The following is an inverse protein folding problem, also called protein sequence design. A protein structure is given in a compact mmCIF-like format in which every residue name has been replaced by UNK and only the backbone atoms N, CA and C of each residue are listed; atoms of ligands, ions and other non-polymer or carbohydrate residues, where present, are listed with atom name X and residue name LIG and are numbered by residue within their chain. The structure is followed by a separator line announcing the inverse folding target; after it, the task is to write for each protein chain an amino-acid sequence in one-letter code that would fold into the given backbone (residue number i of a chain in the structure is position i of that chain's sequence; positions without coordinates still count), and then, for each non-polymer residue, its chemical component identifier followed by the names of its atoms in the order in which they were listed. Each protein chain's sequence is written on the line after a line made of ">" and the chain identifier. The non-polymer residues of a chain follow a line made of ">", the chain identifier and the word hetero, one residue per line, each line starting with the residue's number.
data_IF_010849536494
#
_entry.id   IF_010849536494
#
_cell.length_a   1.000
_cell.length_b   1.000
_cell.length_c   1.000
_cell.angle_alpha   90.00
_cell.angle_beta   90.00
_cell.angle_gamma   90.00
#
_symmetry.space_group_name_H-M   'P 1'
#
loop_
_entity.id
_entity.type
_entity.pdbx_description
1 polymer ?
2 non-polymer ?
3 non-polymer ?
4 water ?
#
# COMPACT_ATOMS: atom_id res chain seq x y z
N UNK A 7 14.59 18.97 8.09
CA UNK A 7 13.33 18.24 8.44
C UNK A 7 12.13 18.69 7.60
N UNK A 8 11.48 17.76 6.86
CA UNK A 8 11.72 16.30 6.79
C UNK A 8 12.99 15.90 6.05
N UNK A 9 13.45 16.71 5.12
CA UNK A 9 14.74 16.47 4.48
C UNK A 9 14.63 15.47 3.37
N UNK A 10 15.66 14.65 3.19
CA UNK A 10 15.66 13.67 2.12
C UNK A 10 15.02 12.37 2.65
N UNK A 11 13.68 12.42 2.81
CA UNK A 11 12.89 11.26 3.23
C UNK A 11 12.20 10.67 2.03
N UNK A 12 12.25 9.34 1.95
CA UNK A 12 11.79 8.61 0.77
C UNK A 12 11.02 7.36 1.21
N UNK A 13 9.82 7.20 0.65
CA UNK A 13 8.92 6.08 0.97
C UNK A 13 8.51 5.46 -0.35
N UNK A 14 8.56 4.13 -0.44
CA UNK A 14 8.05 3.45 -1.62
C UNK A 14 6.85 2.63 -1.15
N UNK A 15 5.75 2.69 -1.91
CA UNK A 15 4.58 1.88 -1.58
C UNK A 15 4.33 0.96 -2.79
N UNK A 16 4.12 -0.33 -2.50
CA UNK A 16 3.81 -1.28 -3.54
C UNK A 16 2.77 -2.26 -3.07
N UNK A 17 1.68 -2.24 -3.82
CA UNK A 17 0.68 -3.28 -3.73
C UNK A 17 1.28 -4.44 -4.52
N UNK A 18 1.73 -5.46 -3.81
CA UNK A 18 2.54 -6.52 -4.41
C UNK A 18 1.69 -7.74 -4.91
N UNK A 19 0.38 -7.68 -4.73
CA UNK A 19 -0.49 -8.71 -5.32
C UNK A 19 -0.01 -10.13 -4.98
N UNK A 20 -0.01 -10.47 -3.69
CA UNK A 20 0.29 -11.84 -3.20
C UNK A 20 -0.96 -12.46 -2.62
N UNK A 21 -1.83 -12.87 -3.53
CA UNK A 21 -3.08 -13.54 -3.13
C UNK A 21 -2.83 -14.90 -2.52
N UNK A 22 -3.79 -15.35 -1.71
CA UNK A 22 -3.78 -16.69 -1.12
C UNK A 22 -3.46 -17.78 -2.16
N UNK A 23 -2.45 -18.59 -1.90
CA UNK A 23 -2.07 -19.68 -2.84
C UNK A 23 -3.08 -20.84 -2.72
N UNK A 24 -3.82 -20.88 -1.62
CA UNK A 24 -4.89 -21.89 -1.44
C UNK A 24 -5.98 -21.69 -2.48
N UNK A 25 -6.32 -20.43 -2.75
CA UNK A 25 -7.37 -20.09 -3.67
C UNK A 25 -6.84 -19.81 -5.07
N UNK A 26 -5.69 -19.13 -5.15
CA UNK A 26 -5.08 -18.80 -6.44
C UNK A 26 -3.65 -19.31 -6.49
N UNK A 27 -3.46 -20.63 -6.59
CA UNK A 27 -2.15 -21.26 -6.53
C UNK A 27 -1.09 -20.90 -7.61
N UNK A 28 -1.51 -20.36 -8.74
CA UNK A 28 -0.56 -20.29 -9.90
C UNK A 28 -0.25 -18.90 -10.39
N UNK A 29 -0.02 -17.99 -9.44
CA UNK A 29 0.27 -16.62 -9.80
C UNK A 29 1.70 -16.17 -9.45
N UNK A 30 2.59 -17.13 -9.24
CA UNK A 30 3.99 -16.83 -9.05
C UNK A 30 4.33 -16.17 -7.71
N UNK A 31 3.45 -16.32 -6.70
CA UNK A 31 3.58 -15.62 -5.41
C UNK A 31 4.93 -15.86 -4.73
N UNK A 32 5.32 -17.12 -4.58
CA UNK A 32 6.60 -17.42 -3.91
C UNK A 32 7.82 -16.87 -4.65
N UNK A 33 7.79 -16.94 -5.98
CA UNK A 33 8.91 -16.49 -6.75
C UNK A 33 8.98 -14.95 -6.78
N UNK A 34 7.81 -14.32 -6.82
CA UNK A 34 7.76 -12.86 -6.88
C UNK A 34 8.17 -12.28 -5.54
N UNK A 35 7.98 -13.01 -4.45
CA UNK A 35 8.48 -12.61 -3.14
C UNK A 35 10.02 -12.46 -3.16
N UNK A 36 10.69 -13.25 -4.03
CA UNK A 36 12.15 -13.10 -4.23
C UNK A 36 12.48 -11.98 -5.19
N UNK A 37 11.80 -11.94 -6.33
CA UNK A 37 12.04 -10.95 -7.37
C UNK A 37 11.87 -9.52 -6.85
N UNK A 38 10.79 -9.30 -6.11
CA UNK A 38 10.48 -7.98 -5.57
C UNK A 38 11.58 -7.53 -4.58
N UNK A 39 11.96 -8.39 -3.64
CA UNK A 39 12.97 -8.04 -2.65
C UNK A 39 14.38 -7.85 -3.26
N UNK A 40 14.61 -8.46 -4.43
CA UNK A 40 15.88 -8.33 -5.18
C UNK A 40 15.91 -7.14 -6.15
N UNK A 41 14.79 -6.44 -6.29
CA UNK A 41 14.66 -5.39 -7.31
C UNK A 41 15.31 -4.09 -6.81
N UNK A 42 15.83 -3.32 -7.75
CA UNK A 42 16.45 -2.02 -7.44
C UNK A 42 15.47 -1.03 -6.83
N UNK A 43 14.20 -1.07 -7.25
CA UNK A 43 13.24 -0.10 -6.72
C UNK A 43 13.00 -0.28 -5.23
N UNK A 44 13.31 -1.45 -4.70
CA UNK A 44 13.16 -1.71 -3.27
C UNK A 44 14.34 -1.23 -2.42
N UNK A 45 15.42 -0.85 -3.08
CA UNK A 45 16.61 -0.34 -2.35
C UNK A 45 16.48 1.16 -2.07
N UNK A 46 17.26 1.64 -1.10
CA UNK A 46 17.44 3.07 -0.86
C UNK A 46 16.19 3.84 -0.42
N UNK A 47 15.29 3.16 0.31
CA UNK A 47 14.13 3.85 0.88
C UNK A 47 14.33 4.02 2.36
N UNK A 48 13.70 5.03 2.96
CA UNK A 48 13.62 5.08 4.40
C UNK A 48 12.60 4.08 4.94
N UNK A 49 11.48 3.98 4.22
CA UNK A 49 10.32 3.21 4.67
C UNK A 49 9.68 2.59 3.41
N UNK A 50 9.18 1.37 3.56
CA UNK A 50 8.45 0.72 2.45
C UNK A 50 7.09 0.29 2.97
N UNK A 51 6.06 0.60 2.20
CA UNK A 51 4.67 0.21 2.57
C UNK A 51 4.27 -0.91 1.64
N UNK A 52 3.80 -2.03 2.18
CA UNK A 52 3.33 -3.13 1.33
C UNK A 52 1.82 -3.29 1.43
N UNK A 53 1.18 -3.66 0.33
CA UNK A 53 -0.28 -3.95 0.29
C UNK A 53 -0.44 -5.31 -0.40
N UNK A 54 -1.57 -5.98 -0.12
CA UNK A 54 -1.89 -7.30 -0.71
C UNK A 54 -0.83 -8.38 -0.45
N UNK A 55 -0.18 -8.25 0.69
CA UNK A 55 0.68 -9.31 1.22
C UNK A 55 -0.22 -10.25 2.00
N UNK A 56 -1.05 -11.01 1.28
CA UNK A 56 -2.10 -11.82 1.91
C UNK A 56 -1.64 -13.27 2.18
N UNK A 57 -1.02 -13.88 1.18
CA UNK A 57 -0.64 -15.31 1.29
C UNK A 57 0.34 -15.45 2.43
N UNK A 58 0.05 -16.37 3.35
CA UNK A 58 0.88 -16.52 4.53
C UNK A 58 2.38 -16.75 4.18
N UNK A 59 2.66 -17.75 3.35
CA UNK A 59 4.04 -18.12 3.00
C UNK A 59 4.79 -17.10 2.15
N UNK A 60 4.16 -16.61 1.09
CA UNK A 60 4.82 -15.67 0.18
C UNK A 60 5.10 -14.35 0.91
N UNK A 61 4.17 -13.94 1.78
CA UNK A 61 4.31 -12.66 2.51
C UNK A 61 5.42 -12.82 3.55
N UNK A 62 5.41 -13.93 4.28
CA UNK A 62 6.53 -14.24 5.19
C UNK A 62 7.86 -14.25 4.45
N UNK A 63 7.92 -14.90 3.28
CA UNK A 63 9.12 -14.85 2.49
C UNK A 63 9.56 -13.44 2.10
N UNK A 64 8.64 -12.63 1.59
CA UNK A 64 8.98 -11.29 1.15
C UNK A 64 9.53 -10.47 2.34
N UNK A 65 8.82 -10.50 3.46
CA UNK A 65 9.19 -9.72 4.62
C UNK A 65 10.56 -10.19 5.13
N UNK A 66 10.77 -11.50 5.07
CA UNK A 66 12.08 -12.05 5.39
C UNK A 66 13.22 -11.63 4.49
N UNK A 67 12.98 -11.68 3.18
CA UNK A 67 13.92 -11.19 2.19
C UNK A 67 14.27 -9.72 2.39
N UNK A 68 13.35 -8.97 3.01
CA UNK A 68 13.51 -7.51 3.14
C UNK A 68 14.23 -7.10 4.41
N UNK A 69 14.45 -8.08 5.30
CA UNK A 69 15.06 -7.85 6.61
C UNK A 69 16.45 -7.23 6.56
N UNK A 70 17.24 -7.61 5.57
CA UNK A 70 18.60 -7.09 5.44
C UNK A 70 18.57 -5.57 5.30
N UNK A 71 17.77 -5.10 4.34
CA UNK A 71 17.69 -3.68 4.06
C UNK A 71 16.78 -2.98 5.06
N UNK A 72 15.73 -3.67 5.53
CA UNK A 72 14.71 -3.06 6.37
C UNK A 72 14.42 -3.93 7.58
N UNK A 73 15.32 -3.94 8.60
CA UNK A 73 15.14 -4.82 9.75
C UNK A 73 14.03 -4.49 10.71
N UNK A 74 13.48 -3.28 10.68
CA UNK A 74 12.44 -2.93 11.63
C UNK A 74 11.14 -2.98 10.84
N UNK A 75 10.23 -3.84 11.31
CA UNK A 75 9.05 -4.26 10.55
C UNK A 75 7.83 -4.38 11.44
N UNK A 76 6.67 -4.13 10.85
CA UNK A 76 5.44 -4.48 11.51
C UNK A 76 5.04 -5.90 11.03
N UNK A 77 4.15 -6.58 11.77
CA UNK A 77 3.46 -7.77 11.23
C UNK A 77 2.55 -7.32 10.06
N UNK A 78 1.97 -8.26 9.33
CA UNK A 78 0.87 -7.92 8.40
C UNK A 78 -0.35 -7.69 9.30
N UNK A 79 -1.07 -6.59 9.06
CA UNK A 79 -2.25 -6.28 9.89
C UNK A 79 -3.31 -7.38 9.78
N UNK A 80 -4.11 -7.55 10.83
CA UNK A 80 -5.31 -8.39 10.76
C UNK A 80 -5.07 -9.87 10.90
N UNK A 81 -3.86 -10.25 11.35
CA UNK A 81 -3.54 -11.65 11.65
C UNK A 81 -3.88 -11.97 13.10
N UNK A 82 -3.43 -11.11 14.02
CA UNK A 82 -3.66 -11.28 15.44
C UNK A 82 -3.13 -10.04 16.18
N UNK A 83 -3.16 -10.10 17.50
CA UNK A 83 -2.68 -8.99 18.33
C UNK A 83 -1.18 -9.02 18.53
N UNK A 84 -0.56 -10.14 18.21
CA UNK A 84 0.89 -10.30 18.36
C UNK A 84 1.76 -9.36 17.53
N UNK A 85 2.70 -8.71 18.20
CA UNK A 85 3.71 -7.91 17.54
C UNK A 85 3.31 -6.47 17.34
N UNK A 86 2.20 -6.07 17.95
CA UNK A 86 1.70 -4.69 17.85
C UNK A 86 1.70 -4.05 19.23
N UNK A 87 1.97 -2.75 19.31
CA UNK A 87 1.86 -2.04 20.58
C UNK A 87 0.41 -1.93 20.94
N UNK A 88 -0.44 -1.74 19.92
CA UNK A 88 -1.90 -1.65 20.13
C UNK A 88 -2.64 -2.21 18.92
N UNK A 89 -3.81 -2.78 19.19
CA UNK A 89 -4.75 -3.22 18.16
C UNK A 89 -6.14 -2.61 18.39
N UNK A 90 -6.69 -1.96 17.36
CA UNK A 90 -8.07 -1.49 17.42
C UNK A 90 -8.91 -1.74 16.16
N UNK A 91 -10.18 -1.33 16.22
CA UNK A 91 -11.09 -1.34 15.06
C UNK A 91 -11.84 -2.66 14.91
N UNK A 97 -14.15 -12.94 7.82
CA UNK A 97 -12.76 -12.75 7.37
C UNK A 97 -11.96 -14.05 7.30
N UNK A 98 -11.64 -14.47 6.08
CA UNK A 98 -10.81 -15.64 5.81
C UNK A 98 -9.31 -15.31 5.88
N UNK A 99 -9.00 -14.03 6.02
CA UNK A 99 -7.73 -13.49 5.56
C UNK A 99 -7.33 -12.22 6.34
N UNK A 100 -6.03 -11.98 6.43
CA UNK A 100 -5.53 -10.74 7.05
C UNK A 100 -5.70 -9.54 6.13
N UNK A 101 -5.22 -8.37 6.55
CA UNK A 101 -5.46 -7.15 5.76
C UNK A 101 -4.43 -6.83 4.71
N UNK A 102 -3.34 -7.61 4.66
CA UNK A 102 -2.36 -7.53 3.57
C UNK A 102 -1.39 -6.36 3.68
N UNK A 103 -1.54 -5.53 4.71
CA UNK A 103 -0.67 -4.33 4.86
C UNK A 103 0.48 -4.55 5.84
N UNK A 104 1.70 -4.25 5.44
CA UNK A 104 2.80 -4.19 6.40
C UNK A 104 3.65 -2.96 6.12
N UNK A 105 4.40 -2.51 7.13
CA UNK A 105 5.35 -1.39 6.90
C UNK A 105 6.72 -1.79 7.42
N UNK A 106 7.75 -1.58 6.62
CA UNK A 106 9.12 -1.92 7.02
C UNK A 106 10.01 -0.68 6.89
N UNK A 107 11.05 -0.61 7.74
CA UNK A 107 11.88 0.59 7.83
C UNK A 107 13.36 0.23 8.07
N UNK A 108 14.26 0.99 7.48
CA UNK A 108 15.66 0.91 7.93
C UNK A 108 15.89 1.57 9.29
N UNK A 109 14.88 2.29 9.79
CA UNK A 109 14.96 3.05 11.06
C UNK A 109 14.17 2.43 12.18
N UNK A 110 14.62 2.58 13.41
CA UNK A 110 13.91 1.98 14.49
C UNK A 110 12.45 2.47 14.61
N UNK A 111 11.57 1.53 14.88
CA UNK A 111 10.15 1.79 15.10
C UNK A 111 9.90 1.90 16.61
N UNK A 112 9.57 3.10 17.11
CA UNK A 112 9.30 3.28 18.57
C UNK A 112 7.85 3.07 18.96
N UNK A 113 6.97 3.07 17.95
CA UNK A 113 5.56 2.80 18.15
C UNK A 113 4.98 2.16 16.89
N UNK A 114 4.17 1.12 17.09
CA UNK A 114 3.42 0.50 15.97
C UNK A 114 2.08 0.00 16.46
N UNK A 115 1.02 0.35 15.73
CA UNK A 115 -0.30 -0.15 16.06
C UNK A 115 -1.08 -0.45 14.78
N UNK A 116 -2.15 -1.24 14.90
CA UNK A 116 -2.96 -1.59 13.75
C UNK A 116 -4.41 -1.23 14.03
N UNK A 117 -5.13 -0.91 12.97
CA UNK A 117 -6.52 -0.54 13.08
C UNK A 117 -7.26 -1.20 11.94
N UNK A 118 -8.18 -2.07 12.29
CA UNK A 118 -8.93 -2.86 11.32
C UNK A 118 -10.22 -2.11 11.02
N UNK A 119 -10.49 -1.88 9.74
CA UNK A 119 -11.69 -1.11 9.33
C UNK A 119 -12.98 -1.77 9.82
N UNK A 120 -13.96 -0.93 10.15
CA UNK A 120 -15.20 -1.39 10.73
C UNK A 120 -16.28 -1.55 9.69
N UNK A 121 -16.02 -1.09 8.48
CA UNK A 121 -17.01 -1.28 7.41
C UNK A 121 -16.30 -1.99 6.27
N UNK A 122 -17.03 -2.82 5.54
CA UNK A 122 -16.45 -3.46 4.36
C UNK A 122 -17.57 -3.99 3.50
N UNK A 123 -17.28 -4.22 2.23
CA UNK A 123 -18.29 -4.70 1.31
C UNK A 123 -17.79 -5.69 0.28
N UNK A 124 -18.71 -6.57 -0.18
CA UNK A 124 -18.38 -7.51 -1.23
C UNK A 124 -17.30 -8.46 -0.77
N UNK A 125 -16.46 -8.89 -1.70
CA UNK A 125 -15.39 -9.85 -1.39
C UNK A 125 -14.42 -9.31 -0.37
N UNK A 126 -14.38 -7.98 -0.21
CA UNK A 126 -13.47 -7.36 0.80
C UNK A 126 -13.82 -7.71 2.23
N UNK A 127 -15.08 -8.10 2.45
CA UNK A 127 -15.49 -8.59 3.77
C UNK A 127 -14.77 -9.88 4.18
N UNK A 128 -14.10 -10.54 3.23
CA UNK A 128 -13.34 -11.77 3.58
C UNK A 128 -11.93 -11.48 4.12
N UNK A 129 -11.53 -10.21 4.12
CA UNK A 129 -10.20 -9.83 4.64
C UNK A 129 -10.28 -8.73 5.71
N UNK A 130 -9.41 -8.83 6.71
CA UNK A 130 -9.33 -7.80 7.73
C UNK A 130 -8.59 -6.55 7.28
N UNK A 131 -9.12 -5.85 6.28
CA UNK A 131 -8.45 -4.65 5.75
C UNK A 131 -8.46 -3.55 6.83
N UNK A 132 -7.49 -2.64 6.74
CA UNK A 132 -7.24 -1.71 7.86
C UNK A 132 -6.05 -0.83 7.54
N UNK A 133 -5.41 -0.30 8.58
CA UNK A 133 -4.16 0.40 8.37
C UNK A 133 -3.18 0.10 9.51
N UNK A 134 -1.90 0.25 9.20
CA UNK A 134 -0.81 0.14 10.18
C UNK A 134 -0.25 1.53 10.42
N UNK A 135 0.06 1.83 11.68
CA UNK A 135 0.67 3.11 12.02
C UNK A 135 2.05 2.78 12.59
N UNK A 136 3.05 3.49 12.13
CA UNK A 136 4.36 3.46 12.82
C UNK A 136 4.86 4.88 13.13
N UNK A 137 5.56 5.00 14.26
CA UNK A 137 6.43 6.15 14.50
C UNK A 137 7.91 5.65 14.43
N UNK A 138 8.70 6.18 13.51
CA UNK A 138 10.10 5.81 13.40
C UNK A 138 10.94 7.00 13.85
N UNK A 139 12.19 6.73 14.25
CA UNK A 139 13.19 7.77 14.52
C UNK A 139 14.32 7.64 13.54
N UNK A 140 14.56 8.73 12.80
CA UNK A 140 15.67 8.82 11.90
C UNK A 140 16.61 9.95 12.41
N UNK A 141 17.77 9.55 12.94
CA UNK A 141 18.81 10.52 13.33
C UNK A 141 18.26 11.64 14.22
N UNK A 142 17.47 11.26 15.22
CA UNK A 142 16.98 12.18 16.25
C UNK A 142 15.65 12.83 15.89
N UNK A 143 15.10 12.42 14.74
CA UNK A 143 13.92 13.07 14.18
C UNK A 143 12.77 12.06 13.96
N UNK A 144 11.55 12.41 14.43
CA UNK A 144 10.41 11.52 14.27
C UNK A 144 9.69 11.64 12.92
N UNK A 145 9.20 10.49 12.45
CA UNK A 145 8.43 10.42 11.20
C UNK A 145 7.29 9.47 11.46
N UNK A 146 6.07 9.87 11.04
CA UNK A 146 4.85 9.09 11.29
C UNK A 146 4.35 8.59 9.93
N UNK A 147 4.06 7.29 9.85
CA UNK A 147 3.68 6.70 8.55
C UNK A 147 2.47 5.83 8.79
N UNK A 148 1.43 6.09 8.00
CA UNK A 148 0.23 5.25 7.97
C UNK A 148 0.19 4.59 6.60
N UNK A 149 0.19 3.25 6.62
CA UNK A 149 0.13 2.42 5.40
C UNK A 149 -1.26 1.77 5.39
N UNK A 150 -1.89 1.74 4.24
CA UNK A 150 -3.31 1.29 4.19
C UNK A 150 -3.64 0.72 2.83
N UNK A 151 -4.77 0.02 2.77
CA UNK A 151 -5.29 -0.51 1.52
C UNK A 151 -6.81 -0.55 1.78
N UNK A 152 -7.53 0.33 1.08
CA UNK A 152 -8.96 0.53 1.32
C UNK A 152 -9.84 -0.34 0.39
N UNK A 153 -11.14 -0.35 0.69
CA UNK A 153 -12.18 -1.03 -0.09
C UNK A 153 -12.04 -0.83 -1.61
N UNK A 154 -12.13 -1.94 -2.37
CA UNK A 154 -12.11 -1.87 -3.82
C UNK A 154 -13.54 -1.74 -4.37
N UNK A 155 -13.64 -1.26 -5.62
CA UNK A 155 -14.88 -1.50 -6.41
C UNK A 155 -15.02 -3.02 -6.60
N UNK A 156 -16.26 -3.54 -6.47
CA UNK A 156 -16.60 -5.00 -6.51
C UNK A 156 -17.76 -5.06 -7.50
N UNK A 157 -17.75 -6.04 -8.41
CA UNK A 157 -18.90 -6.24 -9.28
C UNK A 157 -20.25 -6.24 -8.54
N UNK A 158 -20.28 -6.85 -7.37
CA UNK A 158 -21.56 -7.09 -6.72
C UNK A 158 -21.97 -6.01 -5.71
N UNK A 159 -21.22 -4.92 -5.64
CA UNK A 159 -21.68 -3.74 -4.87
C UNK A 159 -21.64 -2.52 -5.77
N UNK A 160 -22.60 -1.62 -5.60
CA UNK A 160 -22.65 -0.45 -6.46
C UNK A 160 -21.45 0.43 -6.14
N UNK A 161 -21.08 1.26 -7.12
CA UNK A 161 -20.01 2.23 -6.93
C UNK A 161 -20.36 3.28 -5.85
N UNK A 162 -21.64 3.61 -5.67
CA UNK A 162 -22.07 4.44 -4.51
C UNK A 162 -21.73 3.81 -3.19
N UNK A 163 -21.99 2.51 -3.11
CA UNK A 163 -21.70 1.75 -1.92
C UNK A 163 -20.15 1.66 -1.65
N UNK A 164 -19.39 1.30 -2.64
CA UNK A 164 -17.92 1.19 -2.45
C UNK A 164 -17.35 2.61 -2.13
N UNK A 165 -17.86 3.65 -2.78
CA UNK A 165 -17.46 5.02 -2.41
C UNK A 165 -17.77 5.41 -0.95
N UNK A 166 -18.97 5.07 -0.47
CA UNK A 166 -19.34 5.33 0.91
C UNK A 166 -18.43 4.58 1.88
N UNK A 167 -18.19 3.30 1.59
CA UNK A 167 -17.31 2.50 2.46
C UNK A 167 -15.91 3.16 2.53
N UNK A 168 -15.33 3.51 1.39
CA UNK A 168 -13.99 4.14 1.35
C UNK A 168 -13.99 5.46 2.11
N UNK A 169 -15.09 6.22 2.01
CA UNK A 169 -15.21 7.48 2.72
C UNK A 169 -15.24 7.24 4.22
N UNK A 170 -15.89 6.16 4.68
CA UNK A 170 -15.94 5.84 6.10
C UNK A 170 -14.55 5.40 6.54
N UNK A 171 -13.88 4.63 5.70
CA UNK A 171 -12.52 4.14 6.03
C UNK A 171 -11.52 5.29 6.09
N UNK A 172 -11.63 6.25 5.16
CA UNK A 172 -10.80 7.46 5.27
C UNK A 172 -11.03 8.21 6.58
N UNK A 173 -12.30 8.32 7.01
CA UNK A 173 -12.60 8.90 8.32
C UNK A 173 -11.97 8.11 9.46
N UNK A 174 -11.99 6.77 9.40
CA UNK A 174 -11.32 5.97 10.44
C UNK A 174 -9.87 6.41 10.61
N UNK A 175 -9.18 6.69 9.51
CA UNK A 175 -7.79 7.11 9.51
C UNK A 175 -7.66 8.51 10.17
N UNK A 176 -8.50 9.44 9.74
CA UNK A 176 -8.46 10.79 10.34
C UNK A 176 -8.84 10.81 11.79
N UNK A 177 -9.80 9.99 12.21
CA UNK A 177 -10.17 9.91 13.62
C UNK A 177 -9.00 9.42 14.47
N UNK A 178 -8.26 8.47 13.92
CA UNK A 178 -7.12 7.90 14.63
C UNK A 178 -6.06 8.98 14.78
N UNK A 179 -5.72 9.68 13.70
CA UNK A 179 -4.75 10.78 13.68
C UNK A 179 -5.13 11.89 14.68
N UNK A 180 -6.42 12.26 14.71
CA UNK A 180 -6.89 13.27 15.66
C UNK A 180 -6.71 12.83 17.11
N UNK A 181 -7.08 11.58 17.39
CA UNK A 181 -6.99 11.02 18.73
C UNK A 181 -5.55 10.89 19.21
N UNK A 182 -4.66 10.57 18.28
CA UNK A 182 -3.22 10.39 18.53
C UNK A 182 -2.54 11.66 19.08
N UNK A 183 -3.04 12.84 18.70
CA UNK A 183 -2.48 14.09 19.20
C UNK A 183 -1.00 14.21 18.87
N UNK A 184 -0.65 13.96 17.62
CA UNK A 184 0.72 14.06 17.18
C UNK A 184 1.06 15.55 17.04
N UNK A 185 2.19 15.98 17.65
CA UNK A 185 2.62 17.38 17.55
C UNK A 185 2.64 17.87 16.12
N UNK A 186 2.19 19.11 15.91
CA UNK A 186 2.06 19.65 14.57
C UNK A 186 3.38 19.87 13.88
N UNK A 187 4.47 19.99 14.66
CA UNK A 187 5.77 20.17 14.05
C UNK A 187 6.38 18.81 13.62
N UNK A 188 5.60 17.74 13.72
CA UNK A 188 6.04 16.43 13.20
C UNK A 188 5.25 15.98 11.96
N UNK A 189 5.93 15.33 11.02
CA UNK A 189 5.32 14.99 9.73
C UNK A 189 4.56 13.65 9.80
N UNK A 190 3.41 13.60 9.10
CA UNK A 190 2.60 12.38 8.97
C UNK A 190 2.43 12.10 7.48
N UNK A 191 2.74 10.86 7.10
CA UNK A 191 2.54 10.38 5.74
C UNK A 191 1.39 9.34 5.79
N UNK A 192 0.61 9.31 4.71
CA UNK A 192 -0.49 8.36 4.58
C UNK A 192 -0.33 7.81 3.17
N UNK A 193 -0.08 6.51 3.07
CA UNK A 193 0.18 5.92 1.75
C UNK A 193 -0.39 4.53 1.56
N UNK A 194 -0.46 4.12 0.30
CA UNK A 194 -0.94 2.79 -0.06
C UNK A 194 -1.93 2.87 -1.21
N UNK A 195 -2.69 1.79 -1.38
CA UNK A 195 -3.67 1.68 -2.47
C UNK A 195 -4.98 2.22 -1.89
N UNK A 196 -5.27 3.47 -2.21
CA UNK A 196 -6.47 4.15 -1.71
C UNK A 196 -7.73 3.82 -2.54
N UNK A 197 -7.54 3.19 -3.70
CA UNK A 197 -8.67 2.69 -4.52
C UNK A 197 -9.61 3.84 -4.98
N UNK A 198 -9.04 5.04 -5.06
CA UNK A 198 -9.72 6.23 -5.56
C UNK A 198 -8.94 6.71 -6.77
N UNK A 199 -9.59 6.72 -7.92
CA UNK A 199 -8.97 7.10 -9.16
C UNK A 199 -8.74 8.62 -9.22
N UNK A 200 -7.52 9.00 -9.60
CA UNK A 200 -7.09 10.39 -9.60
C UNK A 200 -7.99 11.23 -10.50
N UNK A 201 -8.27 12.45 -10.05
CA UNK A 201 -8.92 13.45 -10.88
C UNK A 201 -10.41 13.28 -11.00
N UNK A 202 -11.00 12.50 -10.11
CA UNK A 202 -12.45 12.27 -10.10
C UNK A 202 -13.03 13.11 -8.98
N UNK A 203 -14.37 13.20 -8.93
CA UNK A 203 -15.05 13.80 -7.78
C UNK A 203 -14.62 13.12 -6.47
N UNK A 204 -14.55 11.79 -6.48
CA UNK A 204 -14.16 11.03 -5.29
C UNK A 204 -12.72 11.41 -4.87
N UNK A 205 -11.84 11.63 -5.83
CA UNK A 205 -10.47 12.10 -5.53
C UNK A 205 -10.50 13.44 -4.78
N UNK A 206 -11.27 14.40 -5.31
CA UNK A 206 -11.48 15.68 -4.62
C UNK A 206 -11.90 15.48 -3.19
N UNK A 207 -12.90 14.63 -2.97
CA UNK A 207 -13.39 14.40 -1.62
C UNK A 207 -12.39 13.70 -0.71
N UNK A 208 -11.63 12.77 -1.28
CA UNK A 208 -10.57 12.07 -0.51
C UNK A 208 -9.58 13.07 0.08
N UNK A 209 -9.18 14.06 -0.71
CA UNK A 209 -8.28 15.13 -0.22
C UNK A 209 -8.84 15.74 1.06
N UNK A 210 -10.15 15.97 1.11
CA UNK A 210 -10.76 16.56 2.29
C UNK A 210 -10.90 15.60 3.44
N UNK A 211 -11.20 14.34 3.14
CA UNK A 211 -11.48 13.36 4.19
C UNK A 211 -10.19 12.91 4.91
N UNK A 212 -9.12 12.80 4.16
CA UNK A 212 -7.77 12.47 4.72
C UNK A 212 -7.01 13.71 5.14
N UNK A 213 -7.50 14.89 4.75
CA UNK A 213 -6.81 16.16 5.00
C UNK A 213 -5.41 16.19 4.36
N UNK A 214 -5.33 15.97 3.05
CA UNK A 214 -4.08 15.91 2.33
C UNK A 214 -4.24 16.70 1.05
N UNK A 215 -3.13 17.03 0.39
CA UNK A 215 -3.14 17.62 -0.95
C UNK A 215 -2.42 16.74 -1.94
N UNK A 216 -2.65 17.00 -3.23
CA UNK A 216 -1.95 16.27 -4.28
C UNK A 216 -0.46 16.57 -4.19
N UNK A 217 0.40 15.55 -4.32
CA UNK A 217 1.84 15.82 -4.47
C UNK A 217 2.14 16.88 -5.55
N UNK A 218 3.26 17.58 -5.37
CA UNK A 218 3.69 18.66 -6.27
C UNK A 218 3.88 18.19 -7.71
N UNK A 219 3.53 19.08 -8.66
CA UNK A 219 3.64 18.80 -10.09
C UNK A 219 3.17 17.38 -10.41
N UNK A 220 1.95 17.06 -9.98
CA UNK A 220 1.41 15.71 -10.07
C UNK A 220 1.09 15.32 -11.50
N UNK A 221 1.55 14.15 -11.92
CA UNK A 221 1.17 13.61 -13.23
C UNK A 221 0.18 12.44 -13.14
N UNK A 222 -1.09 12.75 -13.36
CA UNK A 222 -2.17 11.78 -13.31
C UNK A 222 -2.37 10.99 -14.59
N UNK A 223 -1.73 11.42 -15.68
CA UNK A 223 -1.78 10.69 -16.96
C UNK A 223 -1.12 9.31 -16.83
N UNK A 224 -0.31 9.15 -15.80
CA UNK A 224 0.17 7.85 -15.41
C UNK A 224 -1.02 6.96 -14.94
N UNK A 225 -0.74 5.68 -14.80
CA UNK A 225 -1.69 4.73 -14.24
C UNK A 225 -0.89 3.75 -13.43
N UNK A 226 -1.28 3.56 -12.18
CA UNK A 226 -0.64 2.58 -11.33
C UNK A 226 -1.24 1.19 -11.52
N UNK A 227 -2.43 1.15 -12.12
CA UNK A 227 -3.13 -0.11 -12.42
C UNK A 227 -3.47 0.00 -13.90
N UNK A 228 -2.67 -0.66 -14.73
CA UNK A 228 -2.71 -0.44 -16.18
C UNK A 228 -2.81 -1.72 -17.02
N UNK A 229 -4.04 -2.15 -17.36
CA UNK A 229 -4.16 -3.31 -18.29
C UNK A 229 -3.56 -3.11 -19.69
N UNK A 230 -3.23 -1.87 -20.09
CA UNK A 230 -2.63 -1.67 -21.40
C UNK A 230 -1.12 -1.96 -21.42
N UNK A 231 -0.47 -1.98 -20.25
CA UNK A 231 0.98 -2.25 -20.16
C UNK A 231 1.39 -3.42 -19.26
N UNK A 232 0.56 -3.75 -18.26
CA UNK A 232 0.94 -4.74 -17.26
C UNK A 232 0.65 -6.15 -17.77
N UNK A 233 1.70 -6.99 -17.87
CA UNK A 233 1.55 -8.33 -18.41
C UNK A 233 0.52 -9.19 -17.62
N UNK A 234 0.46 -9.02 -16.30
CA UNK A 234 -0.48 -9.79 -15.46
C UNK A 234 -1.94 -9.33 -15.68
N UNK A 235 -2.18 -8.04 -15.92
CA UNK A 235 -3.53 -7.55 -16.17
C UNK A 235 -4.01 -7.83 -17.60
N UNK A 236 -3.08 -7.97 -18.53
CA UNK A 236 -3.40 -8.35 -19.90
C UNK A 236 -4.09 -9.70 -19.94
N UNK A 237 -3.69 -10.56 -19.01
CA UNK A 237 -4.32 -11.85 -18.80
C UNK A 237 -5.71 -11.70 -18.13
N UNK A 238 -5.76 -11.00 -16.99
CA UNK A 238 -6.96 -11.03 -16.15
C UNK A 238 -8.03 -9.96 -16.42
N UNK A 239 -7.61 -8.74 -16.75
CA UNK A 239 -8.53 -7.65 -17.04
C UNK A 239 -8.13 -6.85 -18.28
N UNK A 240 -7.99 -7.53 -19.44
CA UNK A 240 -7.39 -6.85 -20.62
C UNK A 240 -8.24 -5.67 -21.12
N UNK A 241 -9.53 -5.70 -20.83
CA UNK A 241 -10.43 -4.71 -21.36
C UNK A 241 -10.68 -3.52 -20.44
N UNK A 242 -10.32 -3.64 -19.16
CA UNK A 242 -10.63 -2.59 -18.16
C UNK A 242 -9.81 -1.32 -18.40
N UNK A 243 -10.37 -0.16 -18.08
CA UNK A 243 -9.66 1.10 -18.24
C UNK A 243 -8.53 1.24 -17.19
N UNK A 244 -7.35 1.78 -17.60
CA UNK A 244 -6.27 2.01 -16.64
C UNK A 244 -6.74 2.95 -15.53
N UNK A 245 -6.24 2.76 -14.31
CA UNK A 245 -6.60 3.61 -13.19
C UNK A 245 -5.34 4.07 -12.43
N UNK A 246 -5.48 5.15 -11.67
CA UNK A 246 -4.41 5.68 -10.82
C UNK A 246 -4.91 5.61 -9.38
N UNK A 247 -4.40 4.66 -8.59
CA UNK A 247 -5.04 4.24 -7.34
C UNK A 247 -4.12 4.26 -6.12
N UNK A 248 -2.81 4.37 -6.38
CA UNK A 248 -1.77 4.22 -5.32
C UNK A 248 -1.07 5.58 -5.12
N UNK A 249 -0.99 5.97 -3.85
CA UNK A 249 -0.53 7.31 -3.47
C UNK A 249 0.28 7.28 -2.20
N UNK A 250 1.15 8.27 -2.05
CA UNK A 250 1.73 8.57 -0.75
C UNK A 250 1.58 10.07 -0.51
N UNK A 251 0.80 10.42 0.51
CA UNK A 251 0.46 11.81 0.80
C UNK A 251 1.13 12.29 2.06
N UNK A 252 1.22 13.62 2.19
CA UNK A 252 1.60 14.27 3.43
C UNK A 252 0.34 14.87 4.05
N UNK A 253 0.13 14.64 5.32
CA UNK A 253 -1.05 15.18 6.00
C UNK A 253 -0.91 16.71 6.23
N UNK A 254 -2.00 17.45 6.01
CA UNK A 254 -1.92 18.93 5.94
C UNK A 254 -1.86 19.64 7.27
N UNK A 255 -2.32 19.03 8.34
CA UNK A 255 -2.30 19.72 9.63
C UNK A 255 -0.96 19.62 10.37
N UNK A 256 -0.01 18.91 9.78
CA UNK A 256 1.27 18.62 10.43
C UNK A 256 2.41 19.06 9.54
N UNK A 257 3.64 18.77 9.95
CA UNK A 257 4.80 19.35 9.25
C UNK A 257 4.89 18.93 7.81
N UNK A 258 5.37 19.85 6.97
CA UNK A 258 5.43 19.63 5.54
C UNK A 258 6.79 19.97 4.97
N UNK A 259 7.23 19.24 3.94
CA UNK A 259 8.40 19.65 3.15
C UNK A 259 8.10 20.83 2.22
N UNK A 260 9.13 21.41 1.63
CA UNK A 260 8.98 22.47 0.64
C UNK A 260 8.32 21.90 -0.60
N UNK A 261 8.64 20.64 -0.89
CA UNK A 261 8.22 20.00 -2.10
C UNK A 261 8.00 18.49 -1.78
N UNK A 262 6.82 17.97 -2.07
CA UNK A 262 6.56 16.49 -1.98
C UNK A 262 5.99 15.96 -3.29
N UNK A 263 6.58 14.87 -3.76
CA UNK A 263 6.34 14.32 -5.09
C UNK A 263 5.97 12.84 -4.97
N UNK A 264 5.27 12.32 -5.99
CA UNK A 264 5.07 10.90 -6.22
C UNK A 264 5.53 10.61 -7.63
N UNK A 265 6.17 9.45 -7.84
CA UNK A 265 6.52 8.96 -9.15
C UNK A 265 6.11 7.48 -9.24
N UNK A 266 5.40 7.14 -10.31
CA UNK A 266 5.02 5.77 -10.61
C UNK A 266 6.20 5.12 -11.34
N UNK A 267 6.63 3.96 -10.85
CA UNK A 267 7.70 3.21 -11.47
C UNK A 267 7.15 2.07 -12.33
N UNK A 268 7.44 2.16 -13.64
CA UNK A 268 6.96 1.19 -14.60
C UNK A 268 7.94 0.05 -14.86
N UNK A 269 8.81 -0.22 -13.90
CA UNK A 269 9.87 -1.19 -14.12
C UNK A 269 9.34 -2.62 -14.24
N UNK A 270 9.77 -3.31 -15.29
CA UNK A 270 9.46 -4.70 -15.51
C UNK A 270 10.31 -5.59 -14.61
N UNK A 271 9.77 -6.73 -14.23
CA UNK A 271 10.53 -7.74 -13.52
C UNK A 271 11.34 -8.57 -14.54
N UNK A 272 12.27 -9.42 -14.05
CA UNK A 272 12.78 -10.49 -14.92
C UNK A 272 11.60 -11.39 -15.35
N UNK A 273 11.71 -12.01 -16.54
CA UNK A 273 10.67 -12.91 -17.00
C UNK A 273 10.49 -14.04 -16.01
N UNK A 274 9.23 -14.41 -15.78
CA UNK A 274 8.94 -15.56 -14.95
C UNK A 274 7.71 -16.30 -15.50
N UNK A 275 7.61 -17.57 -15.17
CA UNK A 275 6.60 -18.47 -15.75
C UNK A 275 5.92 -19.33 -14.70
N UNK A 276 4.66 -19.65 -14.96
CA UNK A 276 3.90 -20.55 -14.09
C UNK A 276 3.18 -21.54 -15.00
N UNK A 277 2.76 -22.67 -14.43
CA UNK A 277 1.93 -23.62 -15.17
C UNK A 277 0.55 -23.70 -14.51
N UNK A 278 -0.48 -23.78 -15.35
CA UNK A 278 -1.82 -24.13 -14.88
C UNK A 278 -2.39 -25.23 -15.79
N UNK A 279 -2.68 -26.39 -15.19
CA UNK A 279 -3.10 -27.56 -15.95
C UNK A 279 -1.98 -27.87 -16.97
N UNK A 280 -2.25 -27.98 -18.27
CA UNK A 280 -1.11 -28.36 -19.17
C UNK A 280 -0.26 -27.16 -19.69
N UNK A 281 -0.66 -25.94 -19.33
CA UNK A 281 -0.22 -24.76 -20.08
C UNK A 281 0.72 -23.85 -19.30
N UNK A 282 1.68 -23.24 -20.01
CA UNK A 282 2.65 -22.34 -19.39
C UNK A 282 2.22 -20.92 -19.62
N UNK A 283 2.33 -20.09 -18.58
CA UNK A 283 2.00 -18.65 -18.69
C UNK A 283 3.24 -17.90 -18.25
N UNK A 284 3.59 -16.88 -19.01
CA UNK A 284 4.86 -16.17 -18.81
C UNK A 284 4.56 -14.70 -18.61
N UNK A 285 5.17 -14.11 -17.58
CA UNK A 285 4.90 -12.71 -17.26
C UNK A 285 6.20 -11.95 -17.00
N UNK A 286 6.10 -10.63 -16.93
CA UNK A 286 7.29 -9.81 -16.75
C UNK A 286 7.02 -8.59 -15.84
N UNK A 287 6.09 -8.77 -14.89
CA UNK A 287 5.80 -7.75 -13.90
C UNK A 287 5.89 -8.30 -12.52
N UNK A 288 6.21 -7.42 -11.56
CA UNK A 288 6.35 -7.79 -10.15
C UNK A 288 4.99 -8.00 -9.50
N UNK A 289 4.00 -7.28 -10.02
CA UNK A 289 2.66 -7.25 -9.44
C UNK A 289 1.71 -6.69 -10.50
N UNK A 290 0.40 -6.72 -10.23
CA UNK A 290 -0.53 -6.09 -11.16
C UNK A 290 -0.64 -4.58 -10.94
N UNK A 291 -0.06 -4.07 -9.84
CA UNK A 291 0.06 -2.62 -9.61
C UNK A 291 1.52 -2.24 -9.81
N UNK A 292 1.75 -1.01 -10.26
CA UNK A 292 3.10 -0.46 -10.25
C UNK A 292 3.40 0.16 -8.89
N UNK A 293 4.68 0.10 -8.45
CA UNK A 293 5.10 0.74 -7.21
C UNK A 293 5.09 2.26 -7.37
N UNK A 294 4.93 2.98 -6.26
CA UNK A 294 4.97 4.44 -6.28
C UNK A 294 6.05 4.87 -5.28
N UNK A 295 6.87 5.84 -5.67
CA UNK A 295 7.87 6.41 -4.75
C UNK A 295 7.47 7.83 -4.34
N UNK A 296 7.52 8.10 -3.04
CA UNK A 296 7.22 9.42 -2.49
C UNK A 296 8.57 9.99 -2.02
N UNK A 297 8.84 11.23 -2.38
CA UNK A 297 10.14 11.83 -2.05
C UNK A 297 10.03 13.37 -1.99
N UNK A 298 10.88 13.98 -1.16
CA UNK A 298 10.95 15.44 -1.07
C UNK A 298 11.93 15.96 -2.13
N UNK A 299 11.75 17.17 -2.63
CA UNK A 299 12.72 17.56 -3.65
C UNK A 299 13.98 18.29 -3.14
#
# INVERSE_FOLDING_TARGET
>A
MQASDEYPGNFKITSHNVYLFSRNIYPNWGQMHRADLIAQADYMKNNDVVILNEAFDTSASHRLLNNLREMYPHQTPVIGRSKHGWDKTEGNYSNFALEDGGVAVVSQWPIVEKSQHIFQRGGGADRLSNKGFAYVKIMKNGKPYHIIGTHTQADDSLISKDTSRAIRAEQMQEIQTFIAKKNIPKDEIIFIGGDLNVNYGTDEYHDMLKLLNVSSPANFNGQMATWDPTTNSMLKESYPKAAPEYLDYIFVENGHARPHSWHNKVLHTKSPQWSVKSWFKTYTYQDFSDHYPVVGFTDNN
#
